data_IF_886322405332
#
_entry.id   IF_886322405332
#
_cell.length_a   1.000
_cell.length_b   1.000
_cell.length_c   1.000
_cell.angle_alpha   90.00
_cell.angle_beta   90.00
_cell.angle_gamma   90.00
#
_symmetry.space_group_name_H-M   'P 1'
#
loop_
_entity.id
_entity.type
_entity.pdbx_description
1 polymer ?
#
# COMPACT_ATOMS: atom_id res chain seq x y z
N UNK A 1 8.64 -20.27 -5.32
CA UNK A 1 8.17 -19.89 -4.69
C UNK A 1 6.78 -18.91 -5.26
N UNK A 2 5.62 -19.37 -5.20
CA UNK A 2 4.90 -17.70 -5.18
C UNK A 2 5.20 -16.94 -5.06
N UNK A 3 5.19 -15.72 -5.25
CA UNK A 3 5.39 -14.65 -4.32
C UNK A 3 3.78 -14.01 -4.94
N UNK A 4 3.25 -13.55 -3.01
CA UNK A 4 2.02 -13.06 -2.90
C UNK A 4 1.67 -12.32 -3.89
N UNK A 5 0.29 -12.07 -4.25
CA UNK A 5 -0.13 -10.71 -5.06
C UNK A 5 -0.01 -9.78 -3.97
N UNK A 6 0.40 -8.52 -4.76
CA UNK A 6 0.76 -7.42 -3.71
C UNK A 6 -0.68 -6.59 -3.62
N UNK A 7 -0.70 -5.74 -2.49
CA UNK A 7 -1.73 -4.97 -2.43
C UNK A 7 -1.52 -4.00 -2.80
N UNK A 8 -3.03 -3.08 -3.57
CA UNK A 8 -2.94 -1.63 -4.17
C UNK A 8 -2.50 -0.69 -3.13
N UNK A 9 -2.64 -0.48 -2.26
CA UNK A 9 -2.25 0.49 -1.65
C UNK A 9 -0.37 0.38 -1.15
N UNK A 10 0.06 -0.15 -0.52
CA UNK A 10 1.04 -0.58 -0.03
C UNK A 10 1.88 -0.48 -1.17
N UNK A 11 2.17 -0.97 -2.26
CA UNK A 11 2.91 -1.04 -4.23
C UNK A 11 2.19 0.37 -4.14
N UNK A 12 1.14 1.37 -4.55
CA UNK A 12 1.01 2.30 -5.22
C UNK A 12 2.23 3.29 -4.44
N UNK A 13 1.70 3.37 -2.69
CA UNK A 13 2.97 3.66 -1.90
C UNK A 13 4.57 3.97 -2.25
N UNK A 14 4.80 2.52 -2.24
CA UNK A 14 6.54 1.92 -2.68
C UNK A 14 6.40 2.76 -3.89
N UNK A 15 5.64 2.97 -4.91
CA UNK A 15 5.43 3.74 -6.15
C UNK A 15 5.93 5.04 -6.00
N UNK A 16 5.44 5.96 -4.95
CA UNK A 16 5.20 7.16 -4.64
C UNK A 16 6.49 7.66 -4.59
N UNK A 17 7.03 6.77 -3.65
CA UNK A 17 8.59 7.18 -2.13
C UNK A 17 9.52 6.89 -3.74
N UNK A 18 9.75 5.70 -4.48
CA UNK A 18 10.38 5.63 -5.15
C UNK A 18 10.89 6.85 -5.96
N UNK A 19 9.65 7.25 -6.50
CA UNK A 19 9.97 8.53 -7.94
C UNK A 19 10.48 8.30 -8.78
N UNK A 20 10.44 6.99 -9.25
CA UNK A 20 10.78 6.69 -10.92
C UNK A 20 9.75 6.51 -12.04
N UNK A 21 8.26 6.53 -11.71
CA UNK A 21 7.48 6.95 -12.90
C UNK A 21 6.96 8.58 -12.95
N UNK A 22 7.47 8.91 -14.29
CA UNK A 22 7.19 10.52 -14.53
C UNK A 22 6.07 10.60 -13.85
N UNK A 23 5.83 11.43 -13.36
CA UNK A 23 4.19 12.32 -12.77
C UNK A 23 3.32 11.75 -11.89
N UNK A 24 4.17 10.49 -11.43
CA UNK A 24 3.62 9.90 -10.25
C UNK A 24 4.27 10.14 -9.06
N UNK A 25 3.71 11.01 -8.04
CA UNK A 25 4.61 11.76 -7.03
C UNK A 25 3.45 12.36 -6.28
N UNK A 26 4.28 12.50 -4.53
CA UNK A 26 3.67 12.88 -3.64
C UNK A 26 3.62 14.59 -4.18
N UNK A 27 2.40 15.16 -3.74
CA UNK A 27 2.33 16.38 -3.83
C UNK A 27 2.68 17.90 -2.03
N UNK A 28 2.59 17.15 -1.23
CA UNK A 28 3.22 17.57 -0.18
C UNK A 28 4.12 16.42 0.72
N UNK A 29 4.53 17.32 1.42
CA UNK A 29 5.77 16.55 2.84
C UNK A 29 5.38 15.15 3.13
N UNK A 30 3.77 15.73 3.71
CA UNK A 30 3.13 14.71 4.75
C UNK A 30 2.70 13.17 4.11
N UNK A 31 2.60 13.37 3.10
CA UNK A 31 2.00 12.28 1.62
C UNK A 31 0.93 12.10 2.10
N UNK A 32 0.33 13.15 2.09
CA UNK A 32 -1.48 12.89 2.23
C UNK A 32 -1.77 12.81 0.90
N UNK A 33 -1.05 13.59 0.03
CA UNK A 33 -2.04 13.75 -1.32
C UNK A 33 -0.85 13.26 -2.56
N UNK A 34 -1.50 12.99 -3.20
CA UNK A 34 -0.26 12.50 -4.77
C UNK A 34 -1.18 12.50 -5.86
N UNK A 35 -0.44 12.48 -7.01
CA UNK A 35 -1.04 12.58 -8.48
C UNK A 35 -0.32 11.29 -9.10
N UNK A 36 -1.53 11.01 -10.18
CA UNK A 36 -1.45 10.06 -11.29
C UNK A 36 -1.74 10.33 -12.36
N UNK A 37 -0.51 10.62 -13.49
CA UNK A 37 -0.84 10.83 -14.89
C UNK A 37 -2.54 10.09 -15.54
N UNK A 38 -3.09 10.59 -16.07
CA UNK A 38 -4.36 10.31 -16.10
C UNK A 38 -4.84 10.35 -18.13
N UNK A 39 -3.98 10.83 -19.01
CA UNK A 39 -4.32 11.08 -20.32
C UNK A 39 -5.34 9.60 -20.75
N UNK A 40 -5.79 10.82 -21.72
CA UNK A 40 -6.76 9.36 -22.42
C UNK A 40 -6.25 9.02 -23.69
N UNK A 41 -6.61 7.34 -23.77
CA UNK A 41 -5.80 6.90 -24.63
C UNK A 41 -6.04 6.90 -25.87
N UNK A 42 -7.21 7.28 -26.64
CA UNK A 42 -7.75 8.34 -28.04
C UNK A 42 -7.07 9.68 -28.24
N UNK A 43 -5.75 10.23 -27.69
CA UNK A 43 -5.51 10.92 -27.68
C UNK A 43 -4.36 10.67 -28.72
N UNK A 44 -3.96 11.82 -29.79
CA UNK A 44 -2.98 11.41 -30.61
C UNK A 44 -1.95 11.04 -30.10
N UNK A 45 -1.80 12.21 -29.51
CA UNK A 45 -0.23 12.00 -28.59
C UNK A 45 0.02 11.31 -27.37
N UNK A 46 -0.89 10.32 -27.19
CA UNK A 46 -0.55 9.41 -26.17
C UNK A 46 0.43 7.78 -26.46
N UNK A 47 1.44 8.11 -25.77
CA UNK A 47 2.48 7.23 -25.46
C UNK A 47 2.30 6.34 -24.41
N UNK A 48 2.62 5.17 -24.97
CA UNK A 48 3.01 4.35 -23.64
C UNK A 48 3.38 4.44 -21.89
N UNK A 49 4.37 5.50 -22.16
CA UNK A 49 4.73 6.05 -20.66
C UNK A 49 3.66 6.91 -20.24
N UNK A 50 2.47 7.67 -20.80
CA UNK A 50 1.66 8.12 -20.08
C UNK A 50 1.02 6.97 -18.98
N UNK A 51 0.80 5.43 -19.32
CA UNK A 51 0.25 4.21 -18.59
C UNK A 51 1.16 3.67 -17.99
N UNK A 52 2.54 4.38 -17.81
CA UNK A 52 3.57 3.74 -17.10
C UNK A 52 3.15 2.96 -15.70
N UNK A 53 2.45 3.68 -15.10
CA UNK A 53 1.72 2.88 -13.44
C UNK A 53 0.84 1.97 -13.77
N UNK A 54 0.18 2.12 -14.80
CA UNK A 54 -1.13 1.09 -15.24
C UNK A 54 -0.50 -0.28 -15.27
N UNK A 55 0.16 -0.12 -15.74
CA UNK A 55 1.01 -1.19 -16.90
C UNK A 55 1.94 -1.66 -15.42
N UNK A 56 2.86 -0.99 -15.03
CA UNK A 56 3.58 -1.62 -14.02
C UNK A 56 2.63 -2.05 -12.42
N UNK A 57 1.57 -1.32 -12.65
CA UNK A 57 0.55 -2.48 -11.61
C UNK A 57 -0.09 -3.76 -12.10
N UNK A 58 -0.10 -3.69 -13.50
CA UNK A 58 -0.66 -5.12 -14.10
C UNK A 58 0.89 -6.25 -13.88
N UNK A 59 1.42 -5.69 -14.29
CA UNK A 59 2.85 -6.75 -13.81
C UNK A 59 3.16 -6.98 -12.48
N UNK A 60 3.02 -6.21 -12.03
CA UNK A 60 3.17 -6.40 -9.86
C UNK A 60 1.89 -7.04 -9.59
N UNK A 61 0.72 -7.14 -10.25
CA UNK A 61 -0.20 -7.93 -9.77
C UNK A 61 -0.86 -9.55 -10.46
N UNK A 62 0.70 -9.77 -11.48
CA UNK A 62 0.32 -10.83 -12.32
C UNK A 62 -0.65 -10.88 -13.29
N UNK A 63 -1.37 -9.60 -13.61
CA UNK A 63 -2.28 -9.22 -14.67
C UNK A 63 -1.54 -8.85 -16.24
N UNK A 64 -0.35 -8.93 -15.93
CA UNK A 64 0.86 -8.74 -17.29
C UNK A 64 1.64 -9.43 -17.16
N UNK A 65 2.61 -10.32 -18.52
CA UNK A 65 3.94 -10.50 -18.02
C UNK A 65 4.31 -10.13 -19.68
N UNK A 66 5.43 -9.38 -19.28
CA UNK A 66 6.25 -8.44 -20.85
C UNK A 66 6.66 -9.72 -21.59
N UNK A 67 6.04 -9.96 -22.35
CA UNK A 67 7.08 -10.77 -23.78
C UNK A 67 6.24 -12.24 -23.53
N UNK A 68 5.55 -12.00 -23.32
CA UNK A 68 4.49 -13.43 -22.71
C UNK A 68 2.98 -12.89 -23.15
N UNK A 69 2.73 -11.72 -22.85
CA UNK A 69 0.83 -11.42 -22.88
C UNK A 69 1.01 -10.22 -23.88
N UNK A 70 -0.18 -10.22 -24.53
CA UNK A 70 0.19 -8.68 -25.08
C UNK A 70 -0.76 -7.41 -24.37
N UNK A 71 0.22 -6.39 -24.87
CA UNK A 71 0.23 -5.31 -24.07
C UNK A 71 -2.16 -4.51 -24.09
N UNK A 72 -2.24 -4.55 -22.78
CA UNK A 72 -4.11 -4.20 -22.88
C UNK A 72 -3.85 -3.23 -22.06
N UNK A 73 -4.03 -1.33 -22.49
CA UNK A 73 -3.66 -0.31 -21.76
C UNK A 73 -4.85 0.40 -21.28
N UNK A 74 -5.87 -0.22 -22.05
CA UNK A 74 -7.38 0.20 -21.32
C UNK A 74 -7.29 -0.77 -20.50
N UNK A 75 -7.48 -1.89 -20.66
CA UNK A 75 -7.80 -2.73 -19.51
C UNK A 75 -7.09 -2.83 -17.99
N UNK A 76 -5.39 -2.37 -17.92
CA UNK A 76 -5.28 -1.87 -17.33
C UNK A 76 -5.52 -1.03 -16.30
N UNK A 77 -5.52 -0.10 -17.17
CA UNK A 77 -6.02 1.75 -16.39
C UNK A 77 -7.29 1.19 -16.18
N UNK A 78 -8.48 0.54 -16.23
CA UNK A 78 -9.72 0.42 -15.54
C UNK A 78 -9.45 -0.97 -14.35
N UNK A 79 -8.43 -1.66 -14.47
CA UNK A 79 -8.12 -2.43 -13.47
C UNK A 79 -7.28 -1.71 -12.11
N UNK A 80 -6.89 -0.84 -12.40
CA UNK A 80 -6.35 0.03 -11.23
C UNK A 80 -7.09 0.83 -10.91
N UNK A 81 -7.97 2.10 -11.68
CA UNK A 81 -9.03 2.81 -10.88
C UNK A 81 -9.78 1.88 -9.94
N UNK A 82 -10.50 0.82 -10.22
CA UNK A 82 -10.73 -0.30 -9.74
C UNK A 82 -10.27 -0.61 -8.52
N UNK A 83 -9.21 -0.78 -8.47
CA UNK A 83 -8.55 -1.31 -6.96
C UNK A 83 -8.55 -0.13 -6.54
N UNK A 84 -8.13 1.25 -6.75
CA UNK A 84 -8.21 2.73 -5.85
C UNK A 84 -9.57 2.76 -5.50
N UNK A 85 -10.56 2.88 -6.22
CA UNK A 85 -12.27 3.41 -6.06
C UNK A 85 -12.39 2.22 -4.94
N UNK A 86 -11.98 0.72 -4.84
CA UNK A 86 -12.45 0.42 -3.25
C UNK A 86 -11.78 0.47 -2.23
N UNK A 87 -10.85 1.75 -2.08
CA UNK A 87 -10.44 2.13 -0.52
C UNK A 87 -10.95 2.69 -0.29
N UNK A 88 -11.72 3.20 0.98
CA UNK A 88 -12.27 3.85 1.61
C UNK A 88 -11.33 5.09 2.68
N UNK A 89 -10.50 4.53 2.63
CA UNK A 89 -9.27 5.62 3.29
C UNK A 89 -8.82 6.08 2.05
N UNK A 90 -9.03 6.55 0.35
CA UNK A 90 -8.76 7.05 -0.54
C UNK A 90 -9.88 7.60 -1.31
N UNK A 91 -9.67 9.22 -1.09
CA UNK A 91 -10.71 10.01 -2.47
C UNK A 91 -9.80 10.69 -2.93
N UNK A 92 -11.10 10.97 -4.43
CA UNK A 92 -10.28 11.83 -5.41
C UNK A 92 -10.51 13.73 -5.02
N UNK A 93 -9.53 13.61 -4.90
CA UNK A 93 -9.36 15.44 -4.45
C UNK A 93 -9.66 16.41 -5.73
N UNK A 94 -8.91 15.57 -6.95
CA UNK A 94 -9.02 16.78 -8.11
C UNK A 94 -8.86 15.77 -8.85
N UNK A 95 -9.78 16.35 -10.04
CA UNK A 95 -9.52 15.45 -11.55
C UNK A 95 -9.25 16.83 -13.11
N UNK A 96 -8.10 16.54 -12.89
CA UNK A 96 -7.35 17.56 -14.60
C UNK A 96 -7.17 16.51 -15.45
N UNK A 97 -8.26 14.98 -15.63
CA UNK A 97 -7.96 14.18 -16.54
C UNK A 97 -7.75 15.16 -18.25
N UNK A 98 -8.46 16.12 -18.24
CA UNK A 98 -8.80 16.73 -19.45
C UNK A 98 -7.73 18.00 -19.39
N UNK A 99 -7.02 18.18 -18.87
CA UNK A 99 -6.15 19.19 -18.64
C UNK A 99 -5.14 18.68 -20.46
N UNK A 100 -4.96 19.72 -21.62
CA UNK A 100 -4.75 19.47 -22.58
C UNK A 100 -2.48 18.90 -22.38
N UNK A 101 -2.12 19.58 -21.56
CA UNK A 101 -0.97 20.03 -21.15
C UNK A 101 -0.19 18.59 -20.16
N UNK A 102 -0.82 18.96 -18.80
CA UNK A 102 -0.73 17.74 -17.70
C UNK A 102 -1.65 17.40 -17.30
N UNK A 103 -2.23 16.23 -18.19
CA UNK A 103 -3.39 15.62 -17.57
C UNK A 103 -3.31 14.22 -16.74
N UNK A 104 -4.18 14.56 -15.48
CA UNK A 104 -3.78 14.01 -13.98
C UNK A 104 -5.00 13.63 -13.13
N UNK A 105 -4.88 13.12 -11.86
CA UNK A 105 -5.75 12.91 -11.14
C UNK A 105 -5.36 13.06 -10.05
N UNK A 106 -5.59 13.84 -8.78
CA UNK A 106 -5.10 14.37 -7.40
C UNK A 106 -6.14 13.64 -6.61
N UNK A 107 -5.01 12.06 -6.00
CA UNK A 107 -5.63 11.14 -4.51
C UNK A 107 -5.18 11.77 -3.34
N UNK A 108 -6.13 12.12 -2.49
CA UNK A 108 -5.48 11.84 -1.03
C UNK A 108 -6.28 10.94 0.25
N UNK A 109 -5.47 10.73 0.45
CA UNK A 109 -5.78 9.95 1.87
C UNK A 109 -6.34 10.15 3.16
N UNK A 110 -7.83 10.22 3.28
CA UNK A 110 -8.96 10.63 4.16
C UNK A 110 -7.98 10.05 5.36
N UNK A 111 -8.22 11.07 6.48
CA UNK A 111 -7.65 10.72 7.84
C UNK A 111 -8.60 10.28 8.69
N UNK A 112 -8.47 9.06 9.93
CA UNK A 112 -9.52 8.77 10.11
C UNK A 112 -10.76 9.88 11.37
N UNK A 113 -10.51 10.71 11.32
CA UNK A 113 -11.24 11.98 12.19
C UNK A 113 -12.09 12.46 11.24
N UNK A 114 -12.05 11.96 9.82
CA UNK A 114 -13.29 12.36 9.47
C UNK A 114 -14.25 10.74 9.16
N UNK A 115 -14.00 9.78 9.94
CA UNK A 115 -14.40 8.41 9.88
C UNK A 115 -14.92 8.18 11.11
N UNK A 116 -15.77 9.08 12.06
CA UNK A 116 -16.28 8.62 12.96
C UNK A 116 -15.97 7.96 14.29
N UNK A 117 -14.52 7.72 14.49
CA UNK A 117 -13.91 6.96 15.56
C UNK A 117 -12.58 7.69 15.96
N UNK A 118 -12.58 7.92 16.91
CA UNK A 118 -11.40 8.61 17.93
C UNK A 118 -10.19 7.13 17.90
N UNK A 119 -9.36 7.31 17.38
CA UNK A 119 -7.80 6.81 17.19
C UNK A 119 -6.73 7.57 16.74
N UNK A 120 -5.88 8.08 17.37
CA UNK A 120 -4.69 9.06 16.93
C UNK A 120 -3.50 8.72 16.72
N UNK A 121 -3.89 7.48 15.14
CA UNK A 121 -2.63 7.91 14.26
C UNK A 121 -3.01 8.50 12.81
N UNK A 122 -1.99 8.78 12.67
CA UNK A 122 -1.48 9.78 11.22
C UNK A 122 -1.27 8.76 9.77
N UNK A 123 -2.06 9.22 8.48
CA UNK A 123 -2.03 8.15 7.39
C UNK A 123 -1.30 7.65 7.44
N UNK A 124 -0.04 7.74 7.30
CA UNK A 124 1.31 7.05 7.38
C UNK A 124 0.93 5.80 8.54
N UNK A 125 0.92 6.12 9.46
CA UNK A 125 0.73 4.79 10.73
C UNK A 125 -0.29 3.88 10.45
N UNK A 126 -2.15 4.43 9.21
CA UNK A 126 -3.12 3.90 9.03
C UNK A 126 -2.31 2.82 8.04
N UNK A 127 -1.86 3.81 6.62
CA UNK A 127 -0.88 2.91 6.19
C UNK A 127 -0.16 1.69 6.31
N UNK A 128 0.28 1.99 6.94
CA UNK A 128 1.45 0.91 7.79
C UNK A 128 0.54 -0.18 8.43
N UNK A 129 -0.28 0.06 8.95
CA UNK A 129 -1.68 -1.04 10.02
C UNK A 129 -2.06 -1.78 8.74
N UNK A 130 -2.48 -0.98 7.99
CA UNK A 130 -3.39 -2.04 6.38
C UNK A 130 -1.73 -2.74 5.78
N UNK A 131 -0.43 -2.71 5.76
CA UNK A 131 0.28 -3.30 5.09
C UNK A 131 0.76 -4.11 6.03
N UNK A 132 0.76 -4.09 7.55
CA UNK A 132 1.61 -5.65 8.57
C UNK A 132 0.29 -6.53 8.43
N UNK A 133 0.90 -8.19 8.12
CA UNK A 133 0.16 -9.43 8.69
C UNK A 133 -0.69 -9.52 9.86
N UNK A 134 -1.98 -9.76 9.50
CA UNK A 134 -2.56 -9.84 10.95
C UNK A 134 -2.32 -10.45 11.98
N UNK A 135 -1.62 -10.59 12.47
CA UNK A 135 -1.10 -11.67 13.68
C UNK A 135 -2.04 -11.63 14.51
N UNK A 136 -2.82 -13.04 14.79
CA UNK A 136 -3.80 -13.54 15.86
C UNK A 136 -2.83 -13.13 17.23
N UNK A 137 -3.94 -11.80 18.04
CA UNK A 137 -3.44 -11.51 19.49
C UNK A 137 -3.66 -12.62 19.96
N UNK A 138 -2.13 -13.28 20.88
CA UNK A 138 -2.17 -14.35 21.96
C UNK A 138 -2.95 -13.63 23.44
N UNK A 139 -3.64 -14.22 23.06
CA UNK A 139 -4.71 -14.37 24.46
C UNK A 139 -3.33 -14.78 25.46
N UNK A 140 -2.56 -14.26 25.93
CA UNK A 140 -1.79 -15.03 27.19
C UNK A 140 -2.17 -14.67 28.64
N UNK A 141 -2.56 -15.36 29.19
CA UNK A 141 -2.95 -14.93 30.60
C UNK A 141 -1.61 -15.61 31.20
N UNK A 142 -1.09 -14.47 32.22
CA UNK A 142 0.45 -14.54 32.87
C UNK A 142 -0.38 -15.45 34.40
N UNK A 143 0.44 -16.61 34.39
CA UNK A 143 0.88 -17.75 35.51
C UNK A 143 1.66 -17.29 36.06
N UNK A 144 1.50 -16.35 37.25
CA UNK A 144 2.98 -16.32 38.50
C UNK A 144 3.25 -17.62 38.07
N UNK A 145 5.03 -17.61 38.34
CA UNK A 145 5.96 -18.43 38.86
C UNK A 145 5.98 -18.58 40.25
N UNK A 146 5.75 -19.87 40.50
CA UNK A 146 5.93 -20.89 42.03
C UNK A 146 7.32 -20.23 42.47
N UNK A 147 7.73 -19.75 43.80
CA UNK A 147 8.68 -19.75 44.12
C UNK A 147 9.10 -21.36 44.50
N UNK A 148 9.50 -21.93 44.59
CA UNK A 148 10.39 -23.27 45.07
C UNK A 148 11.85 -22.93 45.68
N UNK A 149 11.17 -23.10 47.20
CA UNK A 149 12.38 -23.38 48.64
C UNK A 149 13.40 -23.98 48.40
N UNK A 150 14.35 -23.80 47.39
CA UNK A 150 15.02 -25.29 48.00
C UNK A 150 16.15 -24.58 49.01
N UNK A 151 16.37 -25.73 50.14
CA UNK A 151 16.84 -26.08 51.17
C UNK A 151 17.99 -26.82 50.66
N UNK A 152 19.44 -26.62 51.36
CA UNK A 152 20.96 -26.87 50.97
C UNK A 152 21.46 -28.08 52.12
N UNK A 153 22.53 -28.18 51.51
CA UNK A 153 23.65 -28.89 52.09
C UNK A 153 24.09 -30.34 52.36
N UNK A 154 24.85 -30.93 51.14
CA UNK A 154 25.48 -32.03 51.39
C UNK A 154 26.32 -31.83 52.87
N UNK A 155 26.90 -33.24 53.48
CA UNK A 155 27.86 -33.62 53.34
C UNK A 155 28.05 -34.95 53.76
N UNK A 156 28.48 -36.12 53.05
CA UNK A 156 28.88 -37.16 53.16
C UNK A 156 30.52 -37.20 54.14
N UNK A 157 30.56 -38.11 55.28
CA UNK A 157 31.62 -38.60 56.17
C UNK A 157 31.27 -39.86 56.20
N UNK A 158 31.99 -40.76 55.42
CA UNK A 158 32.10 -42.92 56.60
C UNK A 158 33.93 -42.97 57.01
N UNK A 159 34.35 -44.00 57.24
CA UNK A 159 33.35 -44.54 58.37
C UNK A 159 33.25 -44.71 59.68
#
# INVERSE_FOLDING_TARGET
>A
MATPKPRILPWLVSQLDGGHLEGVAWLDPSRTRFRIPWKHGLRQDAQQEDFGIFQAWAEASGAYTPGKDKPDLPTWKRNFRSALNRKEVLRLADDRSKDPQDPHKVYEFVTSGELGTSLSRGPLQTLMAYAAPLTPSLSGTQKLPTLDLADGHAQEIPP
#
